data_IF_185630069873
#
_entry.id   IF_185630069873
#
_cell.length_a   1.000
_cell.length_b   1.000
_cell.length_c   1.000
_cell.angle_alpha   90.00
_cell.angle_beta   90.00
_cell.angle_gamma   90.00
#
_symmetry.space_group_name_H-M   'P 1'
#
loop_
_entity.id
_entity.type
_entity.pdbx_description
1 polymer ?
#
# COMPACT_ATOMS: atom_id res chain seq x y z
N UNK A 1 4.92 -8.69 -47.42
CA UNK A 1 4.81 -8.14 -49.38
C UNK A 1 5.73 -9.00 -49.95
N UNK A 2 4.21 -9.24 -50.83
CA UNK A 2 4.26 -10.22 -52.21
C UNK A 2 5.91 -9.74 -53.08
N UNK A 3 7.18 -10.49 -53.28
CA UNK A 3 8.06 -10.34 -53.98
C UNK A 3 7.26 -9.65 -55.07
N UNK A 4 7.62 -8.46 -56.12
CA UNK A 4 6.91 -7.87 -57.09
C UNK A 4 8.14 -8.82 -58.19
N UNK A 5 6.68 -9.35 -59.17
CA UNK A 5 7.79 -10.37 -60.09
C UNK A 5 7.29 -9.20 -61.68
N UNK A 6 8.29 -9.55 -62.47
CA UNK A 6 8.27 -9.05 -63.69
C UNK A 6 7.19 -9.99 -64.64
N UNK A 7 6.17 -9.29 -65.42
CA UNK A 7 5.18 -10.11 -66.02
C UNK A 7 5.64 -10.47 -67.02
N UNK A 8 6.32 -10.06 -67.97
CA UNK A 8 7.52 -10.63 -69.15
C UNK A 8 7.93 -11.68 -69.17
N UNK A 9 9.01 -11.20 -68.05
CA UNK A 9 10.10 -12.41 -68.14
C UNK A 9 9.99 -13.36 -66.29
N UNK A 10 8.99 -13.31 -65.92
CA UNK A 10 9.00 -13.86 -64.29
C UNK A 10 10.08 -13.49 -63.54
N UNK A 11 10.71 -12.76 -63.96
CA UNK A 11 12.57 -12.32 -63.09
C UNK A 11 11.66 -11.63 -61.78
N UNK A 12 12.61 -11.88 -60.60
CA UNK A 12 12.63 -11.12 -59.30
C UNK A 12 13.22 -9.99 -59.37
N UNK A 13 14.51 -10.20 -60.15
CA UNK A 13 15.32 -8.76 -60.25
C UNK A 13 14.54 -7.61 -60.90
N UNK A 14 14.18 -6.80 -59.75
CA UNK A 14 13.44 -5.72 -60.33
C UNK A 14 14.50 -4.31 -59.48
N UNK A 15 14.47 -2.59 -60.60
CA UNK A 15 14.89 -1.81 -59.94
C UNK A 15 14.18 -0.86 -59.61
N UNK A 16 14.56 -0.58 -58.03
CA UNK A 16 13.54 0.51 -57.79
C UNK A 16 14.04 1.81 -57.93
N UNK A 17 13.80 2.76 -58.70
CA UNK A 17 14.27 4.24 -58.94
C UNK A 17 13.10 4.94 -58.99
N UNK A 18 13.35 6.25 -59.99
CA UNK A 18 12.26 7.00 -60.28
C UNK A 18 10.89 6.47 -61.20
N UNK A 19 11.49 4.98 -61.58
CA UNK A 19 10.47 4.32 -62.30
C UNK A 19 11.03 3.05 -62.33
N UNK A 20 10.02 2.11 -61.78
CA UNK A 20 10.10 0.23 -61.40
C UNK A 20 10.11 -0.41 -62.63
N UNK A 21 11.16 -0.97 -62.61
CA UNK A 21 11.59 -1.45 -63.76
C UNK A 21 12.51 -2.70 -63.41
N UNK A 22 12.28 -4.17 -64.72
CA UNK A 22 13.01 -5.45 -64.43
C UNK A 22 14.47 -5.11 -65.47
N UNK A 23 15.41 -5.29 -64.42
CA UNK A 23 16.72 -5.21 -64.89
C UNK A 23 17.18 -6.26 -66.03
N UNK A 24 16.24 -7.96 -65.82
CA UNK A 24 16.30 -8.53 -67.09
C UNK A 24 15.79 -8.50 -68.44
N UNK A 25 15.03 -7.78 -68.33
CA UNK A 25 14.34 -7.46 -69.54
C UNK A 25 14.19 -6.51 -69.84
N UNK A 26 14.03 -5.04 -68.79
CA UNK A 26 14.25 -3.59 -69.24
C UNK A 26 12.51 -3.18 -69.27
N UNK A 27 11.50 -4.04 -68.64
CA UNK A 27 10.15 -3.77 -69.22
C UNK A 27 9.66 -2.75 -67.60
N UNK A 28 9.60 -1.51 -67.62
CA UNK A 28 8.54 -0.69 -66.54
C UNK A 28 7.79 -1.53 -66.52
N UNK A 29 7.38 -1.44 -65.10
CA UNK A 29 6.40 -2.07 -64.17
C UNK A 29 5.36 -0.61 -63.41
N UNK A 30 5.92 0.16 -62.60
CA UNK A 30 5.08 1.41 -62.27
C UNK A 30 6.11 2.91 -62.99
N UNK A 31 5.22 3.83 -63.31
CA UNK A 31 6.08 4.62 -63.97
C UNK A 31 5.88 6.07 -62.96
N UNK A 32 5.08 5.86 -62.21
CA UNK A 32 4.46 6.65 -60.87
C UNK A 32 4.73 6.21 -59.32
N UNK A 33 5.95 6.32 -58.74
CA UNK A 33 5.90 5.82 -57.50
C UNK A 33 5.10 6.93 -56.91
N UNK A 34 4.23 6.29 -56.21
CA UNK A 34 3.15 6.67 -54.95
C UNK A 34 4.68 6.41 -53.67
N UNK A 35 4.84 7.85 -53.32
CA UNK A 35 5.41 7.93 -52.34
C UNK A 35 4.88 8.20 -51.38
N UNK A 36 4.61 7.39 -50.20
CA UNK A 36 4.18 7.93 -48.85
C UNK A 36 4.93 8.93 -47.91
N UNK A 37 6.04 9.66 -48.39
CA UNK A 37 6.73 10.48 -47.93
C UNK A 37 6.13 11.96 -48.32
N UNK A 38 6.10 12.80 -46.85
CA UNK A 38 5.69 14.49 -47.44
C UNK A 38 7.06 15.07 -47.62
N UNK A 39 6.43 15.57 -48.92
CA UNK A 39 7.04 16.74 -49.71
C UNK A 39 6.66 17.93 -48.95
N UNK A 40 8.10 18.80 -48.85
CA UNK A 40 7.88 20.10 -48.05
C UNK A 40 8.50 21.24 -49.25
N UNK A 41 7.31 21.99 -49.81
CA UNK A 41 7.39 23.09 -51.19
C UNK A 41 7.80 24.41 -49.64
N UNK A 42 8.88 25.09 -50.37
CA UNK A 42 9.10 26.27 -49.88
C UNK A 42 8.15 27.13 -49.78
N UNK A 43 7.34 28.33 -49.43
CA UNK A 43 6.47 29.09 -49.67
C UNK A 43 7.14 30.34 -50.31
N UNK A 44 6.20 31.35 -50.79
CA UNK A 44 6.79 32.63 -51.19
C UNK A 44 7.24 33.49 -50.21
N UNK A 45 6.72 33.10 -48.70
CA UNK A 45 7.29 33.73 -47.35
C UNK A 45 8.79 32.91 -46.63
N UNK A 46 9.40 31.94 -47.06
CA UNK A 46 10.13 30.78 -46.42
C UNK A 46 9.64 29.76 -45.71
N UNK A 47 8.71 29.90 -45.58
CA UNK A 47 7.66 28.41 -44.79
C UNK A 47 7.58 27.58 -45.79
N UNK A 48 7.55 26.92 -45.25
CA UNK A 48 7.85 25.40 -45.59
C UNK A 48 6.44 24.73 -45.71
N UNK A 49 5.66 24.76 -46.67
CA UNK A 49 4.50 23.88 -46.87
C UNK A 49 4.63 22.38 -47.16
N UNK A 50 3.99 21.94 -46.44
CA UNK A 50 4.25 20.17 -46.67
C UNK A 50 2.97 19.93 -47.60
N UNK A 51 3.60 19.16 -48.92
CA UNK A 51 2.14 18.69 -50.35
C UNK A 51 1.75 17.70 -49.97
N UNK A 52 0.91 17.29 -49.66
CA UNK A 52 -0.35 16.68 -49.17
C UNK A 52 -1.36 16.09 -48.04
N UNK A 53 -2.16 15.35 -48.27
CA UNK A 53 -3.59 15.66 -47.69
C UNK A 53 -3.14 14.93 -46.04
N UNK A 54 -3.12 15.35 -45.29
CA UNK A 54 -3.16 14.11 -43.77
C UNK A 54 -4.27 13.57 -43.82
N UNK A 55 -3.99 12.09 -43.83
CA UNK A 55 -5.19 11.25 -43.57
C UNK A 55 -5.45 10.42 -42.34
N UNK A 56 -5.97 10.58 -41.26
CA UNK A 56 -5.74 10.19 -39.87
C UNK A 56 -6.49 8.64 -39.80
N UNK A 57 -5.39 7.49 -39.58
CA UNK A 57 -5.94 6.14 -39.53
C UNK A 57 -7.36 6.09 -38.75
N UNK A 58 -7.79 6.63 -38.00
CA UNK A 58 -8.76 6.71 -37.48
C UNK A 58 -9.91 7.86 -37.70
N UNK A 59 -9.53 7.96 -39.17
CA UNK A 59 -10.76 9.37 -39.42
C UNK A 59 -11.56 8.12 -40.44
N UNK A 60 -13.07 8.07 -39.74
CA UNK A 60 -13.87 7.50 -40.64
C UNK A 60 -14.47 8.13 -41.79
N UNK A 61 -13.61 8.84 -42.79
CA UNK A 61 -13.90 9.33 -44.56
C UNK A 61 -14.61 10.75 -44.00
N UNK A 62 -14.15 11.56 -43.48
CA UNK A 62 -14.52 12.85 -43.56
C UNK A 62 -14.38 13.69 -45.23
N UNK A 63 -14.45 12.52 -46.16
CA UNK A 63 -14.82 12.82 -47.42
C UNK A 63 -16.18 12.43 -48.17
N UNK A 64 -17.34 12.51 -47.61
CA UNK A 64 -18.64 11.82 -48.23
C UNK A 64 -18.64 12.61 -49.04
N UNK A 65 -18.17 13.99 -49.33
CA UNK A 65 -19.01 14.80 -50.49
C UNK A 65 -17.36 15.29 -51.52
N UNK A 66 -17.66 14.22 -52.95
CA UNK A 66 -17.00 14.97 -53.73
C UNK A 66 -17.54 16.64 -54.06
N UNK A 67 -16.40 17.58 -53.86
CA UNK A 67 -17.15 18.87 -54.11
C UNK A 67 -17.41 19.73 -52.80
N UNK A 68 -17.39 18.90 -51.64
CA UNK A 68 -17.26 20.12 -50.37
C UNK A 68 -16.02 20.41 -49.89
N UNK A 69 -15.43 21.55 -50.18
CA UNK A 69 -13.74 21.58 -49.92
C UNK A 69 -13.60 21.16 -48.20
N UNK A 70 -12.36 20.14 -48.77
CA UNK A 70 -12.19 19.63 -47.34
C UNK A 70 -11.46 21.25 -46.37
N UNK A 71 -12.35 20.93 -45.53
CA UNK A 71 -11.51 22.43 -44.43
C UNK A 71 -9.99 21.70 -43.93
N UNK A 72 -8.70 22.53 -45.01
CA UNK A 72 -7.61 22.97 -44.87
C UNK A 72 -7.76 23.61 -42.90
N UNK A 73 -7.12 22.57 -42.38
CA UNK A 73 -6.99 23.32 -40.99
C UNK A 73 -7.76 22.81 -39.80
N UNK A 74 -8.70 22.09 -40.09
CA UNK A 74 -9.70 21.53 -38.42
C UNK A 74 -8.64 20.84 -38.26
N UNK A 75 -8.13 21.02 -37.31
CA UNK A 75 -7.45 20.08 -36.08
C UNK A 75 -8.60 19.06 -35.62
N UNK A 76 -8.08 17.66 -35.71
CA UNK A 76 -9.10 17.20 -35.15
C UNK A 76 -9.56 16.85 -33.75
N UNK A 77 -11.35 16.88 -33.33
CA UNK A 77 -11.07 16.89 -32.03
C UNK A 77 -10.22 16.20 -31.03
N UNK A 78 -10.06 14.85 -31.49
CA UNK A 78 -9.37 14.04 -30.62
C UNK A 78 -7.62 14.52 -30.46
N UNK A 79 -7.11 14.51 -31.39
CA UNK A 79 -6.03 15.69 -31.52
C UNK A 79 -6.02 16.89 -29.98
N UNK A 80 -6.92 17.64 -30.41
CA UNK A 80 -7.18 18.97 -29.82
C UNK A 80 -6.99 18.06 -28.08
N UNK A 81 -7.80 17.54 -27.86
CA UNK A 81 -7.62 16.64 -26.94
C UNK A 81 -6.33 15.99 -26.11
N UNK A 82 -5.74 15.14 -27.10
CA UNK A 82 -4.80 14.80 -26.84
C UNK A 82 -3.59 16.27 -26.11
N UNK A 83 -3.41 17.07 -27.17
CA UNK A 83 -2.57 18.30 -26.88
C UNK A 83 -2.67 18.98 -25.83
N UNK A 84 -4.20 18.90 -25.30
CA UNK A 84 -4.41 19.64 -23.89
C UNK A 84 -4.14 18.51 -22.68
N UNK A 85 -4.28 17.27 -23.27
CA UNK A 85 -3.67 16.48 -21.67
C UNK A 85 -2.26 16.59 -21.78
N UNK A 86 -2.00 16.78 -23.04
CA UNK A 86 -0.29 16.93 -22.71
C UNK A 86 0.21 18.18 -22.17
N UNK A 87 -0.13 19.17 -22.29
CA UNK A 87 -0.40 20.42 -21.69
C UNK A 87 -0.67 20.27 -20.44
N UNK A 88 -1.91 19.47 -19.17
CA UNK A 88 -1.92 19.63 -18.58
C UNK A 88 -0.95 18.20 -17.29
N UNK A 89 -0.76 17.33 -18.36
CA UNK A 89 0.39 16.57 -17.38
C UNK A 89 2.00 16.83 -17.58
N UNK A 90 2.34 17.89 -18.40
CA UNK A 90 3.65 18.57 -18.14
C UNK A 90 3.38 19.41 -17.43
N UNK A 91 2.37 19.80 -17.21
CA UNK A 91 2.48 21.57 -15.90
C UNK A 91 2.67 20.16 -14.72
N UNK A 92 1.26 19.27 -14.52
CA UNK A 92 1.72 18.59 -13.37
C UNK A 92 3.39 17.80 -12.87
N UNK A 93 3.77 17.07 -13.86
CA UNK A 93 5.15 16.61 -13.66
C UNK A 93 6.18 17.59 -13.69
N UNK A 94 5.99 19.02 -13.84
CA UNK A 94 7.22 20.08 -13.68
C UNK A 94 7.14 20.51 -12.32
N UNK A 95 5.60 20.79 -11.47
CA UNK A 95 5.79 20.86 -10.18
C UNK A 95 5.93 19.76 -9.33
N UNK A 96 6.25 18.42 -10.12
CA UNK A 96 6.62 17.60 -9.05
C UNK A 96 8.45 17.17 -9.73
N UNK A 97 8.37 18.14 -10.46
CA UNK A 97 10.42 17.78 -11.08
C UNK A 97 10.56 16.79 -11.49
N UNK A 98 10.21 16.11 -12.39
CA UNK A 98 9.92 14.37 -12.84
C UNK A 98 10.48 14.80 -14.22
N UNK A 99 10.99 13.71 -14.59
CA UNK A 99 11.86 13.36 -15.77
C UNK A 99 11.48 13.25 -17.19
N UNK A 100 11.54 13.55 -18.52
CA UNK A 100 10.39 13.78 -19.13
C UNK A 100 10.23 11.89 -19.56
N UNK A 101 10.83 10.91 -19.38
CA UNK A 101 10.62 9.70 -19.71
C UNK A 101 8.99 9.58 -19.03
N UNK A 102 8.73 9.95 -17.82
CA UNK A 102 7.34 10.06 -17.15
C UNK A 102 6.43 10.32 -17.77
N UNK A 103 6.86 11.62 -18.42
CA UNK A 103 6.06 12.64 -19.08
C UNK A 103 5.31 11.56 -20.39
N UNK A 104 6.04 11.06 -21.63
CA UNK A 104 5.96 10.36 -22.50
C UNK A 104 5.05 9.08 -22.05
N UNK A 105 5.51 8.52 -21.29
CA UNK A 105 4.53 7.30 -20.19
C UNK A 105 3.47 7.50 -20.27
N UNK A 106 3.24 8.83 -19.24
CA UNK A 106 1.83 9.13 -18.53
C UNK A 106 0.90 9.85 -20.00
N UNK A 107 1.39 10.81 -21.08
CA UNK A 107 0.99 10.49 -22.17
C UNK A 107 0.43 9.14 -22.88
N UNK A 108 1.38 8.03 -22.90
CA UNK A 108 0.84 7.05 -23.63
C UNK A 108 -0.17 6.51 -23.41
N UNK A 109 -0.06 6.30 -21.77
CA UNK A 109 -1.67 6.31 -21.07
C UNK A 109 -2.42 6.69 -21.11
N UNK A 110 -2.50 8.14 -21.41
CA UNK A 110 -3.60 8.59 -21.41
C UNK A 110 -4.36 8.32 -22.67
N UNK A 111 -3.66 8.25 -24.33
CA UNK A 111 -4.01 8.26 -25.18
C UNK A 111 -4.65 6.61 -25.53
N UNK A 112 -4.24 5.81 -24.77
CA UNK A 112 -5.04 4.39 -24.92
C UNK A 112 -6.29 4.54 -23.49
N UNK A 113 -6.64 5.20 -22.89
CA UNK A 113 -7.78 5.63 -22.00
C UNK A 113 -8.59 5.87 -22.56
N UNK A 114 -7.92 7.27 -23.96
CA UNK A 114 -8.88 7.87 -24.83
C UNK A 114 -9.34 6.86 -25.90
N UNK A 115 -8.64 5.80 -26.12
CA UNK A 115 -9.45 5.03 -27.18
C UNK A 115 -10.45 4.05 -26.27
N UNK A 116 -10.41 4.10 -25.24
CA UNK A 116 -10.95 3.37 -24.36
C UNK A 116 -12.36 3.54 -23.69
N UNK A 117 -12.34 5.41 -24.53
CA UNK A 117 -13.16 5.99 -23.77
C UNK A 117 -13.87 5.96 -22.50
N UNK A 118 -12.49 5.72 -21.62
CA UNK A 118 -12.96 5.64 -19.89
C UNK A 118 -12.54 7.28 -19.34
N UNK A 119 -11.74 8.26 -20.63
CA UNK A 119 -12.04 9.32 -20.24
C UNK A 119 -13.37 10.35 -19.85
N UNK A 120 -14.17 9.57 -20.54
CA UNK A 120 -15.30 10.25 -20.25
C UNK A 120 -15.91 10.69 -19.25
N UNK A 121 -16.91 11.71 -19.04
CA UNK A 121 -17.85 11.72 -17.57
C UNK A 121 -16.99 12.24 -16.25
N UNK A 122 -15.37 12.18 -16.03
CA UNK A 122 -14.69 12.54 -15.23
C UNK A 122 -13.87 14.18 -15.58
N UNK A 123 -13.95 14.67 -14.69
CA UNK A 123 -12.88 16.10 -14.70
C UNK A 123 -11.46 15.24 -15.22
N UNK A 124 -10.87 16.50 -16.10
CA UNK A 124 -9.50 16.26 -17.20
C UNK A 124 -8.57 15.82 -16.11
N UNK A 125 -8.35 17.06 -14.85
CA UNK A 125 -7.23 16.88 -14.03
C UNK A 125 -7.22 15.66 -13.05
N UNK A 126 -8.34 14.70 -12.44
CA UNK A 126 -8.39 13.44 -12.11
C UNK A 126 -7.71 12.66 -13.08
N UNK A 127 -8.44 12.68 -14.55
CA UNK A 127 -7.50 11.49 -15.46
C UNK A 127 -6.09 11.69 -15.75
N UNK A 128 -5.76 12.71 -15.43
CA UNK A 128 -4.08 13.34 -15.98
C UNK A 128 -3.47 12.78 -14.58
N UNK A 129 -4.08 13.18 -13.25
CA UNK A 129 -2.95 12.43 -12.29
C UNK A 129 -2.99 11.17 -11.91
N UNK A 130 -4.10 10.17 -12.64
CA UNK A 130 -4.13 8.41 -12.76
C UNK A 130 -3.30 8.35 -13.37
N UNK A 131 -3.34 8.93 -14.38
CA UNK A 131 -2.11 8.47 -15.61
C UNK A 131 -0.70 8.76 -15.16
N UNK A 132 -0.28 9.87 -14.65
CA UNK A 132 0.89 10.18 -13.83
C UNK A 132 1.18 9.40 -12.90
N UNK A 133 0.47 8.69 -12.15
CA UNK A 133 0.49 7.90 -10.94
C UNK A 133 0.71 6.75 -11.58
N UNK A 134 0.22 5.96 -12.55
CA UNK A 134 0.30 4.84 -13.23
C UNK A 134 1.71 4.96 -14.17
N UNK A 135 2.22 6.03 -14.47
CA UNK A 135 3.80 6.10 -14.79
C UNK A 135 4.65 6.24 -13.68
N UNK A 136 4.88 6.92 -12.65
CA UNK A 136 5.40 6.78 -11.46
C UNK A 136 5.57 5.80 -10.84
N UNK A 137 4.60 4.98 -11.02
CA UNK A 137 4.32 3.48 -10.08
C UNK A 137 5.47 2.54 -10.70
N UNK A 138 5.29 2.44 -12.53
CA UNK A 138 6.18 1.63 -13.04
C UNK A 138 7.47 1.76 -13.25
N UNK A 139 7.99 3.63 -12.82
CA UNK A 139 9.77 3.90 -12.92
C UNK A 139 10.03 3.75 -11.59
N UNK A 140 9.13 3.35 -10.47
CA UNK A 140 9.32 2.96 -9.30
C UNK A 140 9.80 4.48 -8.55
N UNK A 141 9.67 5.63 -8.92
CA UNK A 141 9.59 6.72 -8.41
C UNK A 141 8.74 6.84 -6.82
N UNK A 142 9.60 8.01 -5.91
CA UNK A 142 9.57 8.06 -4.63
C UNK A 142 8.19 9.01 -4.47
N UNK A 143 7.63 9.82 -5.59
CA UNK A 143 6.17 10.07 -5.23
C UNK A 143 5.40 9.76 -4.90
N UNK A 144 4.15 9.62 -3.91
CA UNK A 144 3.54 9.74 -3.17
C UNK A 144 1.85 9.81 -3.74
N UNK A 145 0.87 9.05 -3.66
CA UNK A 145 -0.45 9.61 -4.36
C UNK A 145 -1.01 10.75 -3.43
N UNK A 146 -0.91 11.00 -2.50
CA UNK A 146 -0.93 12.44 -1.49
C UNK A 146 -0.26 13.60 -1.95
N UNK A 147 0.87 13.57 -2.70
CA UNK A 147 1.86 14.34 -3.41
C UNK A 147 0.69 15.04 -4.24
N UNK A 148 0.45 14.08 -5.36
CA UNK A 148 -0.25 14.71 -6.50
C UNK A 148 -2.10 15.51 -6.61
N UNK A 149 -2.19 14.68 -4.90
CA UNK A 149 -3.73 15.06 -4.31
C UNK A 149 -3.41 16.83 -4.13
N UNK A 150 -2.67 16.84 -3.18
CA UNK A 150 -1.93 18.18 -2.55
C UNK A 150 -1.75 19.23 -3.57
N UNK A 151 -1.61 18.99 -4.86
CA UNK A 151 -1.30 19.84 -5.68
C UNK A 151 -2.87 19.93 -6.74
N UNK A 152 -3.19 19.09 -6.86
CA UNK A 152 -4.39 19.45 -7.71
C UNK A 152 -5.50 19.89 -6.81
N UNK A 153 -5.44 19.50 -5.44
CA UNK A 153 -6.72 20.06 -4.49
C UNK A 153 -7.51 18.96 -4.32
N UNK A 154 -7.28 17.95 -4.95
CA UNK A 154 -8.49 16.48 -5.10
C UNK A 154 -8.11 15.53 -3.81
N UNK A 155 -9.34 15.20 -3.52
CA UNK A 155 -9.51 14.36 -2.54
C UNK A 155 -8.88 13.04 -3.14
N UNK A 156 -8.16 12.30 -2.37
CA UNK A 156 -6.94 11.01 -2.31
C UNK A 156 -8.06 10.14 -2.81
N UNK A 157 -8.87 9.99 -2.07
CA UNK A 157 -10.01 8.72 -1.94
C UNK A 157 -10.65 8.46 -4.12
N UNK A 158 -10.98 9.76 -4.32
CA UNK A 158 -11.67 9.85 -5.58
C UNK A 158 -10.29 10.05 -6.76
N UNK A 159 -8.94 9.60 -6.04
CA UNK A 159 -7.86 9.73 -7.55
C UNK A 159 -7.79 7.84 -7.11
N UNK A 160 -7.71 7.08 -6.00
CA UNK A 160 -7.49 6.33 -6.05
C UNK A 160 -8.60 5.52 -6.30
N UNK A 161 -9.59 5.69 -6.59
CA UNK A 161 -11.25 4.62 -6.93
C UNK A 161 -10.69 5.14 -9.14
N UNK A 162 -10.05 6.22 -9.47
CA UNK A 162 -9.89 6.70 -10.85
C UNK A 162 -8.85 5.87 -11.29
N UNK A 163 -7.79 5.49 -10.78
CA UNK A 163 -6.55 4.67 -10.72
C UNK A 163 -6.75 3.65 -10.86
N UNK A 164 -7.59 3.03 -9.63
CA UNK A 164 -8.09 1.41 -9.36
C UNK A 164 -8.54 0.93 -10.43
N UNK A 165 -9.79 1.77 -11.26
CA UNK A 165 -10.37 1.59 -12.36
C UNK A 165 -9.05 1.37 -13.67
N UNK A 166 -8.40 2.28 -14.13
CA UNK A 166 -7.58 2.47 -14.87
C UNK A 166 -6.52 1.45 -14.84
N UNK A 167 -6.13 0.70 -13.79
CA UNK A 167 -5.36 -0.21 -13.33
C UNK A 167 -6.05 -1.51 -13.73
N UNK A 168 -7.25 -1.89 -13.64
CA UNK A 168 -7.74 -2.82 -13.98
C UNK A 168 -8.29 -3.34 -14.99
N UNK A 169 -8.43 -2.00 -15.92
CA UNK A 169 -9.34 -2.36 -17.43
C UNK A 169 -8.10 -2.26 -18.46
N UNK A 170 -7.04 -1.69 -18.06
CA UNK A 170 -5.36 -2.30 -18.63
C UNK A 170 -5.06 -3.46 -18.14
N UNK A 171 -5.45 -4.60 -17.01
CA UNK A 171 -5.11 -5.70 -16.48
C UNK A 171 -3.23 -5.28 -15.70
N UNK A 172 -2.84 -4.03 -15.72
CA UNK A 172 -1.94 -3.73 -15.59
C UNK A 172 -1.71 -4.38 -14.09
N UNK A 173 -0.28 -5.00 -13.43
CA UNK A 173 -0.54 -5.09 -11.98
C UNK A 173 1.06 -4.50 -11.51
N UNK A 174 0.42 -3.46 -10.84
CA UNK A 174 1.68 -2.39 -10.21
C UNK A 174 2.98 -3.14 -9.65
N UNK A 175 4.01 -2.77 -10.04
CA UNK A 175 4.95 -3.19 -9.42
C UNK A 175 4.91 -2.91 -7.71
N UNK A 176 5.16 -4.10 -6.68
CA UNK A 176 5.20 -3.33 -5.39
C UNK A 176 6.41 -2.54 -4.78
N UNK A 177 6.47 -1.54 -4.23
CA UNK A 177 7.17 -0.44 -3.87
C UNK A 177 7.80 -0.81 -2.53
N UNK A 178 9.34 -1.14 -2.61
CA UNK A 178 9.91 -1.02 -1.40
C UNK A 178 9.83 1.02 -0.67
N UNK A 179 9.61 0.61 1.01
CA UNK A 179 9.58 1.96 1.66
C UNK A 179 10.76 2.35 1.61
N UNK A 180 11.95 1.94 1.49
CA UNK A 180 13.37 1.94 1.63
C UNK A 180 13.52 3.25 0.53
N UNK A 181 13.05 3.19 -0.65
CA UNK A 181 13.09 4.92 -1.60
C UNK A 181 12.59 5.84 -1.17
N UNK A 182 11.29 6.19 -0.28
CA UNK A 182 11.04 7.41 0.31
C UNK A 182 12.02 7.82 1.12
N UNK A 183 13.17 6.92 1.92
CA UNK A 183 13.79 7.24 3.31
C UNK A 183 14.25 8.78 2.43
N UNK A 184 15.40 8.75 1.75
CA UNK A 184 16.11 9.53 0.71
C UNK A 184 15.08 11.12 0.98
N UNK A 185 13.82 11.05 0.18
CA UNK A 185 13.62 12.05 0.20
C UNK A 185 12.89 12.79 1.45
N UNK A 186 12.31 12.03 2.14
CA UNK A 186 11.89 12.77 3.26
C UNK A 186 13.23 13.10 4.01
N UNK A 187 14.26 12.43 4.15
CA UNK A 187 15.66 12.85 5.14
C UNK A 187 16.35 14.21 4.24
N UNK A 188 16.32 14.09 2.81
CA UNK A 188 16.16 15.65 2.59
C UNK A 188 15.42 17.02 2.96
N UNK A 189 13.74 16.52 3.15
CA UNK A 189 13.01 17.42 3.95
C UNK A 189 13.43 17.80 5.05
N UNK A 190 14.12 17.03 5.85
CA UNK A 190 14.19 17.19 7.55
C UNK A 190 15.44 18.13 8.02
N UNK A 191 16.15 18.46 6.81
CA UNK A 191 17.28 19.33 7.43
C UNK A 191 18.39 18.98 8.40
N UNK A 192 18.75 17.65 7.97
CA UNK A 192 19.21 17.06 8.93
C UNK A 192 20.94 17.18 8.91
N UNK A 193 21.15 18.71 8.63
CA UNK A 193 22.83 18.87 8.08
C UNK A 193 23.75 18.15 7.83
N UNK A 194 24.97 17.96 8.71
CA UNK A 194 26.30 16.93 7.40
C UNK A 194 25.97 15.54 8.20
N UNK A 195 25.30 15.03 8.68
CA UNK A 195 25.34 13.78 8.97
C UNK A 195 23.75 13.04 8.40
N UNK A 196 22.96 13.66 7.76
CA UNK A 196 21.76 13.40 6.78
C UNK A 196 22.19 12.05 6.27
N UNK A 197 23.15 11.71 5.91
CA UNK A 197 23.60 10.62 4.79
C UNK A 197 23.66 8.98 5.84
N UNK A 198 24.02 9.55 7.19
CA UNK A 198 24.53 8.03 8.29
C UNK A 198 22.73 8.21 8.79
N UNK A 199 22.34 9.36 8.78
CA UNK A 199 21.13 9.02 9.55
C UNK A 199 20.14 8.30 8.43
N UNK A 200 20.04 8.86 7.31
CA UNK A 200 19.22 7.97 5.98
C UNK A 200 19.70 6.66 6.02
N UNK A 201 20.79 6.42 6.00
CA UNK A 201 21.38 4.63 5.84
C UNK A 201 20.69 3.88 6.97
N UNK A 202 21.53 3.77 8.35
CA UNK A 202 20.59 3.75 9.46
C UNK A 202 18.74 3.61 9.51
N UNK A 203 18.30 4.72 8.83
CA UNK A 203 16.89 4.50 9.10
C UNK A 203 16.46 3.17 7.46
N UNK A 204 17.61 3.21 6.44
CA UNK A 204 17.24 2.21 5.54
C UNK A 204 17.47 1.03 5.82
N UNK A 205 18.53 0.72 7.31
CA UNK A 205 18.70 -0.85 7.70
C UNK A 205 17.39 -0.74 8.84
N UNK A 206 16.99 -0.02 9.21
CA UNK A 206 15.46 -0.28 10.44
C UNK A 206 14.47 -0.63 9.46
N UNK A 207 14.39 0.36 7.98
CA UNK A 207 13.11 -0.48 7.44
C UNK A 207 13.25 -1.73 6.82
N UNK A 208 14.56 -2.25 6.57
CA UNK A 208 14.87 -3.88 6.13
C UNK A 208 14.67 -4.32 7.07
N UNK A 209 14.92 -3.95 8.72
CA UNK A 209 14.61 -4.80 9.20
C UNK A 209 13.26 -4.88 9.44
N UNK A 210 12.07 -3.66 9.76
CA UNK A 210 10.28 -3.44 9.71
C UNK A 210 10.25 -5.01 8.82
N UNK A 211 10.93 -4.85 7.95
CA UNK A 211 10.45 -5.59 6.47
C UNK A 211 10.80 -7.16 6.75
N UNK A 212 12.00 -7.35 6.93
CA UNK A 212 11.91 -8.96 8.43
C UNK A 212 10.92 -9.45 8.69
N UNK A 213 10.79 -8.57 9.87
CA UNK A 213 9.79 -8.43 10.86
C UNK A 213 7.95 -8.49 10.48
N UNK A 214 8.02 -8.58 9.06
CA UNK A 214 6.65 -8.23 8.63
C UNK A 214 5.55 -7.44 9.28
N UNK A 215 5.76 -6.11 10.06
CA UNK A 215 5.38 -5.41 10.42
C UNK A 215 5.10 -4.91 9.32
N UNK A 216 5.66 -4.22 8.33
CA UNK A 216 5.80 -3.58 7.14
C UNK A 216 4.10 -4.13 6.01
N UNK A 217 3.70 -5.20 6.69
CA UNK A 217 2.69 -5.95 5.64
C UNK A 217 1.20 -5.23 6.10
N UNK A 218 0.21 -5.34 4.75
CA UNK A 218 -1.04 -4.47 4.84
C UNK A 218 -1.10 -2.93 5.05
N UNK A 219 0.53 -2.37 5.30
CA UNK A 219 0.44 -1.15 6.12
C UNK A 219 0.90 0.46 5.16
N UNK A 220 0.89 1.31 5.50
CA UNK A 220 1.14 2.29 4.38
C UNK A 220 2.55 2.55 4.83
N UNK A 221 3.81 2.31 3.67
CA UNK A 221 5.00 2.88 3.68
C UNK A 221 5.50 4.15 4.63
N UNK A 222 5.00 5.18 3.96
CA UNK A 222 4.89 6.12 4.74
C UNK A 222 5.41 6.23 6.38
N UNK A 223 4.33 6.06 7.19
CA UNK A 223 4.30 5.59 8.61
C UNK A 223 5.30 4.77 9.03
N UNK A 224 6.11 3.81 7.93
CA UNK A 224 6.65 3.06 8.68
C UNK A 224 8.18 3.80 8.38
N UNK A 225 8.19 4.35 7.27
CA UNK A 225 9.53 5.23 6.76
C UNK A 225 9.73 6.53 7.99
N UNK A 226 8.52 7.04 8.36
CA UNK A 226 8.59 8.07 8.74
C UNK A 226 9.06 7.77 10.90
N UNK A 227 8.35 6.47 11.24
CA UNK A 227 9.25 5.43 12.36
C UNK A 227 10.81 5.32 12.27
N UNK A 228 10.84 5.02 11.48
CA UNK A 228 12.37 4.87 10.84
C UNK A 228 13.10 6.25 11.15
N UNK A 229 12.58 6.74 10.32
CA UNK A 229 13.25 8.44 10.53
C UNK A 229 13.53 8.68 11.61
N UNK A 230 12.53 8.84 12.57
CA UNK A 230 12.40 9.29 13.66
C UNK A 230 13.42 8.94 14.67
N UNK A 231 13.57 7.54 14.70
CA UNK A 231 14.39 6.72 15.45
C UNK A 231 15.77 6.77 15.09
N UNK A 232 16.40 6.78 13.99
CA UNK A 232 17.77 7.20 12.95
C UNK A 232 18.09 8.44 13.76
N UNK A 233 17.19 9.55 13.79
CA UNK A 233 17.76 10.56 14.36
C UNK A 233 18.05 10.59 15.30
N UNK A 234 17.38 10.14 16.29
CA UNK A 234 17.20 10.21 17.79
C UNK A 234 18.88 9.41 18.30
N UNK A 235 18.93 8.00 17.41
CA UNK A 235 20.29 7.15 17.40
C UNK A 235 21.42 8.03 16.98
N UNK A 236 21.27 9.44 16.36
CA UNK A 236 22.54 10.19 15.82
C UNK A 236 22.45 11.68 16.79
N UNK A 237 21.89 11.59 17.58
CA UNK A 237 21.67 12.28 18.52
C UNK A 237 20.83 13.80 17.96
N UNK A 238 20.11 13.49 17.03
CA UNK A 238 19.15 14.73 16.41
C UNK A 238 17.87 14.56 16.44
N UNK A 239 17.60 15.19 17.68
CA UNK A 239 15.98 15.28 18.54
C UNK A 239 15.60 16.53 17.39
N UNK A 240 14.57 15.48 16.84
CA UNK A 240 13.50 15.91 16.26
C UNK A 240 12.07 15.28 16.67
N UNK A 241 10.93 16.83 16.82
CA UNK A 241 9.76 16.78 17.03
C UNK A 241 8.88 15.73 16.49
N UNK A 242 8.14 14.47 17.17
CA UNK A 242 7.16 13.99 16.36
C UNK A 242 6.39 14.69 15.20
N UNK A 243 5.94 15.78 15.79
CA UNK A 243 5.13 16.46 15.15
C UNK A 243 5.71 17.49 13.43
N UNK A 244 7.11 17.20 13.52
CA UNK A 244 8.10 17.85 12.35
C UNK A 244 7.96 16.98 11.52
N UNK A 245 8.14 15.67 11.62
CA UNK A 245 8.02 14.17 10.78
C UNK A 245 6.75 14.19 10.37
N UNK A 246 5.51 14.23 11.31
CA UNK A 246 4.43 14.12 10.57
C UNK A 246 4.18 15.38 9.83
N UNK A 247 4.41 16.56 9.50
CA UNK A 247 4.00 17.55 8.56
C UNK A 247 5.25 17.33 7.17
N UNK A 248 6.52 16.40 6.92
CA UNK A 248 6.88 16.04 6.08
C UNK A 248 6.18 14.60 5.65
N UNK A 249 5.88 13.48 6.26
CA UNK A 249 5.53 12.49 5.65
C UNK A 249 4.06 12.02 5.39
N UNK A 250 3.11 13.37 6.26
CA UNK A 250 1.93 13.51 6.29
C UNK A 250 0.96 12.46 6.36
N UNK A 251 1.24 12.01 7.80
CA UNK A 251 0.11 11.03 8.34
C UNK A 251 0.22 11.85 9.79
N UNK A 252 -0.75 11.09 10.50
CA UNK A 252 -1.02 11.39 11.73
C UNK A 252 -0.35 11.12 12.73
N UNK A 253 -0.21 11.83 14.06
CA UNK A 253 0.89 11.64 14.95
C UNK A 253 0.45 9.72 15.48
N UNK A 254 -0.47 10.07 16.04
CA UNK A 254 -0.68 8.77 16.78
C UNK A 254 -0.37 7.58 15.96
N UNK A 255 -0.64 7.78 14.50
CA UNK A 255 -0.39 6.56 13.60
C UNK A 255 1.49 6.26 13.52
N UNK A 256 2.39 7.39 13.96
CA UNK A 256 3.37 7.29 14.07
C UNK A 256 4.15 6.89 15.44
N UNK A 257 2.93 6.99 16.25
CA UNK A 257 3.63 6.61 17.73
C UNK A 257 3.52 5.18 17.99
N UNK A 258 2.06 4.34 17.54
CA UNK A 258 1.90 3.06 17.24
C UNK A 258 2.95 2.28 16.58
N UNK A 259 3.48 2.91 15.17
CA UNK A 259 4.97 2.13 14.15
C UNK A 259 5.74 2.18 15.45
N UNK A 260 6.28 3.11 16.17
CA UNK A 260 6.93 3.15 17.17
C UNK A 260 7.07 1.99 18.05
N UNK A 261 5.93 2.00 18.49
CA UNK A 261 5.55 1.13 19.70
C UNK A 261 5.73 -0.48 19.42
N UNK A 262 4.77 -0.56 18.00
CA UNK A 262 5.15 -2.15 17.28
C UNK A 262 6.54 -2.58 17.07
N UNK A 263 7.76 -1.28 17.37
CA UNK A 263 9.03 -2.05 16.30
C UNK A 263 9.40 -2.03 17.96
N UNK A 264 9.18 -0.70 19.17
CA UNK A 264 9.67 -1.34 20.57
C UNK A 264 9.66 -2.65 20.96
N UNK A 265 8.49 -3.56 20.37
CA UNK A 265 7.81 -4.98 21.00
C UNK A 265 8.85 -5.96 20.50
N UNK A 266 9.87 -5.19 19.35
CA UNK A 266 10.69 -6.73 18.75
C UNK A 266 11.92 -6.74 19.04
N UNK A 267 12.51 -7.68 19.06
CA UNK A 267 13.90 -8.30 19.55
C UNK A 267 14.98 -7.23 18.80
N UNK A 268 14.73 -6.68 18.09
CA UNK A 268 15.79 -5.39 17.24
C UNK A 268 15.15 -4.08 18.03
N UNK A 269 14.31 -4.02 18.93
CA UNK A 269 14.07 -2.35 19.28
C UNK A 269 14.90 -2.73 20.77
N UNK A 270 15.28 -4.11 21.55
CA UNK A 270 16.41 -3.84 22.45
C UNK A 270 17.32 -3.97 22.08
N UNK A 271 18.51 -3.92 20.77
CA UNK A 271 19.80 -3.71 20.96
C UNK A 271 20.29 -2.10 21.01
N UNK A 272 21.32 -2.13 21.32
CA UNK A 272 21.98 -0.93 21.18
C UNK A 272 22.21 -0.52 19.90
N UNK A 273 22.88 0.49 19.47
CA UNK A 273 23.00 1.23 18.26
C UNK A 273 24.08 0.75 17.15
N UNK A 274 25.13 0.29 17.93
CA UNK A 274 26.90 -0.29 17.61
C UNK A 274 26.21 -1.67 16.90
N UNK A 275 25.57 -2.98 17.91
CA UNK A 275 25.34 -3.85 17.81
C UNK A 275 24.25 -4.06 16.47
N UNK A 276 23.13 -3.09 16.51
CA UNK A 276 21.94 -3.18 15.27
C UNK A 276 22.81 -2.82 14.35
N UNK A 277 23.55 -2.76 13.79
CA UNK A 277 24.98 -2.14 12.75
C UNK A 277 25.68 -3.36 12.63
N UNK A 278 26.08 -4.09 13.37
CA UNK A 278 26.84 -5.44 13.43
C UNK A 278 26.20 -6.68 13.24
N UNK A 279 25.22 -6.92 13.85
CA UNK A 279 24.30 -8.27 13.93
C UNK A 279 22.84 -8.00 13.37
N UNK A 280 23.09 -9.31 12.60
CA UNK A 280 21.68 -9.67 11.74
C UNK A 280 20.93 -10.57 12.85
N UNK A 281 19.81 -10.24 13.19
CA UNK A 281 19.00 -11.29 14.17
C UNK A 281 18.33 -11.83 12.82
N UNK A 282 18.78 -13.28 13.34
CA UNK A 282 17.41 -13.93 12.08
C UNK A 282 15.98 -14.49 12.38
N UNK A 283 15.73 -14.12 13.43
CA UNK A 283 14.33 -14.06 14.29
C UNK A 283 12.90 -13.17 13.49
N UNK A 284 12.21 -13.98 13.32
CA UNK A 284 11.20 -13.11 12.79
C UNK A 284 9.95 -12.94 13.60
N UNK A 285 9.49 -11.47 13.66
CA UNK A 285 8.63 -11.17 14.23
C UNK A 285 7.26 -12.03 13.39
N UNK A 286 6.05 -11.68 13.94
CA UNK A 286 4.94 -12.14 13.87
C UNK A 286 4.22 -10.63 12.94
N UNK A 287 3.07 -10.57 12.30
CA UNK A 287 1.97 -9.32 11.99
C UNK A 287 1.57 -8.91 12.72
N UNK A 288 1.99 -7.27 13.42
CA UNK A 288 0.57 -7.25 14.84
C UNK A 288 -0.83 -7.41 14.44
N UNK A 289 -1.37 -7.59 12.99
CA UNK A 289 -2.35 -8.42 13.42
C UNK A 289 -3.21 -9.63 14.14
N UNK A 290 -1.60 -10.53 13.88
CA UNK A 290 -1.46 -11.72 14.33
C UNK A 290 -1.61 -11.68 16.05
N UNK A 291 -1.09 -10.35 16.21
CA UNK A 291 -0.72 -10.31 17.87
C UNK A 291 -1.70 -9.90 18.43
N UNK A 292 -2.55 -9.26 17.71
CA UNK A 292 -4.12 -8.36 18.14
C UNK A 292 -4.93 -9.52 18.65
N UNK A 293 -4.82 -10.82 17.54
CA UNK A 293 -6.06 -11.92 17.88
C UNK A 293 -5.95 -12.40 18.92
N UNK A 294 -4.54 -12.91 18.58
CA UNK A 294 -3.88 -14.18 19.70
C UNK A 294 -4.38 -13.57 21.30
N UNK A 295 -4.01 -11.93 20.86
CA UNK A 295 -4.23 -11.06 22.57
C UNK A 295 -5.87 -11.86 22.63
N UNK A 296 -6.83 -10.91 22.17
CA UNK A 296 -8.62 -11.32 21.97
C UNK A 296 -8.89 -13.20 22.88
N UNK A 297 -7.80 -13.85 21.86
CA UNK A 297 -8.10 -15.58 22.07
C UNK A 297 -7.76 -15.53 23.74
N UNK A 298 -6.37 -15.18 23.89
CA UNK A 298 -6.08 -15.10 25.68
C UNK A 298 -7.00 -14.58 26.31
N UNK A 299 -7.29 -13.34 25.83
CA UNK A 299 -8.18 -12.55 26.92
C UNK A 299 -9.73 -13.72 26.94
N UNK A 300 -10.38 -14.03 25.84
CA UNK A 300 -11.26 -14.88 25.88
C UNK A 300 -11.35 -16.12 26.52
N UNK A 301 -9.86 -16.53 26.76
CA UNK A 301 -9.90 -18.18 27.54
C UNK A 301 -9.30 -17.76 28.15
N UNK A 302 -8.95 -16.59 29.00
CA UNK A 302 -8.79 -16.46 30.79
C UNK A 302 -9.78 -15.53 31.11
N UNK A 303 -11.13 -15.45 30.53
CA UNK A 303 -12.45 -15.15 30.72
C UNK A 303 -13.14 -16.24 30.66
N UNK A 304 -12.73 -16.84 30.14
CA UNK A 304 -13.73 -18.54 30.01
C UNK A 304 -12.89 -19.45 31.25
N UNK A 305 -11.84 -19.77 31.88
CA UNK A 305 -11.03 -20.09 33.00
C UNK A 305 -11.04 -18.50 33.81
N UNK A 306 -12.30 -17.93 34.07
CA UNK A 306 -12.92 -17.22 35.15
C UNK A 306 -12.71 -18.14 36.53
N UNK A 307 -11.70 -17.59 36.95
CA UNK A 307 -11.25 -18.03 38.76
C UNK A 307 -12.68 -19.00 39.07
N UNK A 308 -13.10 -20.10 39.35
CA UNK A 308 -13.60 -20.84 40.04
C UNK A 308 -13.56 -20.67 41.69
N UNK A 309 -13.73 -19.06 42.42
CA UNK A 309 -13.56 -18.97 43.46
C UNK A 309 -14.03 -19.60 44.52
N UNK A 310 -12.99 -20.13 44.79
CA UNK A 310 -13.52 -21.65 45.78
C UNK A 310 -13.20 -21.03 46.93
N UNK A 311 -12.94 -19.80 47.76
CA UNK A 311 -12.43 -19.46 48.57
C UNK A 311 -13.76 -19.26 49.63
N UNK A 312 -14.72 -19.51 48.94
CA UNK A 312 -16.66 -19.66 49.66
C UNK A 312 -17.26 -20.55 49.87
N UNK A 313 -16.63 -21.75 49.45
CA UNK A 313 -16.84 -23.06 49.42
C UNK A 313 -16.29 -23.69 50.38
N UNK A 314 -16.94 -24.44 51.36
CA UNK A 314 -16.88 -25.09 52.73
C UNK A 314 -16.34 -26.87 52.10
N UNK A 315 -15.23 -27.16 52.91
CA UNK A 315 -14.45 -28.80 52.55
C UNK A 315 -15.89 -30.07 52.20
N UNK A 316 -16.72 -30.05 53.42
CA UNK A 316 -18.22 -30.19 53.21
C UNK A 316 -19.15 -30.49 52.68
N UNK A 317 -19.49 -28.89 51.96
CA UNK A 317 -20.24 -28.81 50.62
C UNK A 317 -20.15 -29.30 49.64
N UNK A 318 -18.29 -28.97 48.90
CA UNK A 318 -17.80 -30.14 48.24
C UNK A 318 -18.12 -31.65 48.57
N UNK A 319 -18.15 -32.00 49.54
CA UNK A 319 -18.38 -33.96 49.60
C UNK A 319 -19.54 -34.27 49.09
N UNK A 320 -20.74 -33.16 49.45
CA UNK A 320 -22.12 -33.42 48.55
C UNK A 320 -22.18 -33.15 47.17
N UNK A 321 -21.60 -32.44 46.24
CA UNK A 321 -21.44 -32.20 45.20
C UNK A 321 -20.26 -33.14 44.29
N UNK A 322 -19.44 -33.96 45.00
CA UNK A 322 -18.16 -35.08 44.23
C UNK A 322 -19.37 -36.45 44.59
N UNK A 323 -19.50 -36.31 43.11
CA UNK A 323 -20.34 -38.05 43.05
C UNK A 323 -19.68 -39.46 43.54
N UNK A 324 -20.20 -39.80 44.42
CA UNK A 324 -19.78 -41.37 45.34
C UNK A 324 -18.99 -42.08 44.13
N UNK A 325 -17.85 -42.62 44.48
CA UNK A 325 -17.07 -43.62 43.54
C UNK A 325 -17.90 -44.99 42.49
N UNK A 326 -18.81 -45.46 43.01
CA UNK A 326 -20.34 -45.99 42.70
C UNK A 326 -20.27 -44.89 41.27
N UNK A 327 -21.56 -44.32 41.51
CA UNK A 327 -21.76 -42.81 40.69
C UNK A 327 -21.15 -42.40 39.65
N UNK A 328 -20.21 -42.23 39.82
CA UNK A 328 -19.13 -41.95 39.06
C UNK A 328 -18.69 -42.92 37.64
N UNK A 329 -18.64 -44.24 38.45
CA UNK A 329 -18.57 -45.43 37.44
C UNK A 329 -19.53 -45.72 36.92
N UNK A 330 -21.23 -45.47 36.92
CA UNK A 330 -22.04 -46.00 36.72
C UNK A 330 -22.15 -44.59 35.35
N UNK A 331 -22.19 -43.54 36.18
CA UNK A 331 -22.34 -42.46 34.72
C UNK A 331 -20.96 -42.51 33.54
N UNK A 332 -19.65 -42.70 34.08
CA UNK A 332 -18.43 -42.77 32.86
C UNK A 332 -18.97 -44.14 32.29
N UNK A 333 -19.44 -45.31 32.56
CA UNK A 333 -20.25 -46.42 31.96
C UNK A 333 -20.98 -46.26 30.89
N UNK A 334 -21.88 -45.68 31.58
CA UNK A 334 -23.37 -44.91 30.46
C UNK A 334 -22.88 -43.98 29.44
N UNK A 335 -22.44 -43.12 30.02
CA UNK A 335 -21.34 -42.43 28.83
C UNK A 335 -20.89 -43.18 27.96
N UNK A 336 -19.73 -44.14 28.02
CA UNK A 336 -19.03 -44.77 26.97
C UNK A 336 -19.82 -45.81 26.60
N UNK A 337 -20.55 -46.06 27.34
CA UNK A 337 -21.96 -47.27 26.13
C UNK A 337 -22.98 -46.05 25.41
N UNK A 338 -23.42 -44.96 25.57
CA UNK A 338 -24.00 -43.94 25.00
C UNK A 338 -23.18 -43.56 23.59
N UNK A 339 -21.97 -43.48 24.39
CA UNK A 339 -21.21 -42.75 23.07
C UNK A 339 -20.11 -43.53 22.50
N UNK A 340 -20.33 -44.91 22.27
CA UNK A 340 -19.84 -46.20 22.09
C UNK A 340 -19.14 -45.36 20.30
N UNK A 341 -20.38 -45.10 19.79
CA UNK A 341 -20.03 -44.95 18.45
C UNK A 341 -19.25 -43.83 18.02
N UNK A 342 -19.66 -42.78 19.03
CA UNK A 342 -18.83 -41.42 18.63
C UNK A 342 -17.05 -41.42 18.81
N UNK A 343 -17.04 -42.47 20.23
CA UNK A 343 -15.69 -42.65 19.85
C UNK A 343 -14.80 -43.45 19.27
N UNK A 344 -15.67 -44.41 18.66
CA UNK A 344 -14.87 -45.28 17.11
C UNK A 344 -14.62 -44.22 16.40
N UNK A 345 -15.58 -43.06 16.14
CA UNK A 345 -16.16 -42.38 14.87
C UNK A 345 -14.89 -41.27 14.95
N UNK A 346 -14.03 -41.04 16.51
CA UNK A 346 -12.94 -40.28 16.70
C UNK A 346 -11.28 -40.91 16.78
N UNK A 347 -11.60 -42.08 16.94
CA UNK A 347 -10.42 -42.97 17.20
C UNK A 347 -10.16 -43.27 15.29
N UNK A 348 -10.72 -43.35 14.35
CA UNK A 348 -10.91 -43.88 12.93
C UNK A 348 -10.31 -42.40 12.26
N UNK A 349 -10.76 -41.45 12.77
CA UNK A 349 -10.22 -40.03 12.85
C UNK A 349 -8.91 -39.62 12.95
N UNK A 350 -8.77 -39.93 13.99
CA UNK A 350 -7.19 -39.31 14.72
C UNK A 350 -6.00 -40.59 13.91
N UNK A 351 -6.36 -41.99 13.63
CA UNK A 351 -5.54 -42.80 13.07
C UNK A 351 -5.89 -42.32 11.43
N UNK A 352 -7.00 -42.43 10.95
CA UNK A 352 -6.45 -41.45 9.83
C UNK A 352 -5.80 -40.08 9.34
N UNK A 353 -5.70 -39.27 10.60
CA UNK A 353 -4.80 -37.91 10.75
C UNK A 353 -2.94 -37.88 11.04
N UNK A 354 -3.39 -39.57 11.69
CA UNK A 354 -1.77 -40.26 11.93
C UNK A 354 -1.94 -40.66 10.77
N UNK A 355 -2.17 -41.41 9.80
CA UNK A 355 -2.07 -41.77 8.46
C UNK A 355 -1.48 -40.65 7.50
N UNK A 356 -2.16 -39.88 7.62
CA UNK A 356 -1.88 -38.50 6.81
C UNK A 356 -0.52 -37.66 7.24
N UNK A 357 -0.40 -38.09 8.15
CA UNK A 357 0.81 -37.19 8.58
C UNK A 357 2.03 -37.76 8.34
N UNK A 358 1.88 -39.30 8.50
CA UNK A 358 3.19 -40.30 7.96
C UNK A 358 3.56 -40.13 6.60
N UNK A 359 2.08 -40.25 5.62
CA UNK A 359 2.19 -39.92 4.22
C UNK A 359 2.56 -38.48 3.80
N UNK A 360 2.84 -37.82 4.53
CA UNK A 360 3.49 -36.23 4.03
C UNK A 360 2.27 -35.80 3.61
N UNK A 361 0.93 -35.30 4.00
CA UNK A 361 0.09 -34.57 2.80
C UNK A 361 -0.03 -33.23 2.97
N UNK A 362 -0.35 -32.04 2.74
CA UNK A 362 -0.39 -31.08 3.16
C UNK A 362 -1.89 -30.81 3.45
N UNK A 363 -1.88 -30.46 5.05
CA UNK A 363 -2.71 -29.79 6.17
C UNK A 363 -3.92 -29.60 5.23
N UNK A 364 -5.45 -29.94 5.01
CA UNK A 364 -6.30 -29.13 4.43
C UNK A 364 -6.82 -27.72 5.24
N UNK A 365 -6.73 -26.84 5.65
CA UNK A 365 -7.65 -26.08 6.17
C UNK A 365 -9.15 -26.27 5.76
N UNK A 366 -9.59 -26.50 7.38
CA UNK A 366 -11.03 -26.64 7.58
C UNK A 366 -11.53 -25.05 7.32
N UNK A 367 -12.36 -24.98 6.21
CA UNK A 367 -13.19 -24.02 6.09
C UNK A 367 -14.29 -23.44 6.97
N UNK A 368 -14.27 -22.25 7.99
CA UNK A 368 -14.72 -22.01 8.65
C UNK A 368 -15.88 -21.41 8.20
N UNK A 369 -17.36 -22.42 8.83
CA UNK A 369 -18.91 -22.35 9.17
C UNK A 369 -19.42 -21.11 9.82
N UNK A 370 -19.67 -20.41 9.72
CA UNK A 370 -19.78 -19.37 10.32
C UNK A 370 -21.19 -19.97 10.73
N UNK A 371 -21.21 -20.16 12.20
CA UNK A 371 -22.44 -20.71 13.27
C UNK A 371 -23.11 -19.52 13.41
N UNK A 372 -24.15 -19.35 12.65
CA UNK A 372 -25.89 -18.11 13.09
C UNK A 372 -25.93 -18.59 14.42
N UNK A 373 -25.49 -17.20 15.09
CA UNK A 373 -26.32 -16.72 16.16
C UNK A 373 -27.55 -16.63 16.51
N UNK A 374 -27.78 -18.04 17.33
CA UNK A 374 -29.40 -17.95 18.07
C UNK A 374 -29.31 -16.99 19.03
N UNK A 375 -30.17 -16.23 19.08
CA UNK A 375 -30.91 -15.50 20.13
C UNK A 375 -31.15 -15.90 21.23
N UNK A 376 -30.47 -15.13 22.31
CA UNK A 376 -31.25 -15.50 23.90
C UNK A 376 -31.48 -14.19 24.21
N UNK A 377 -32.60 -13.41 24.56
CA UNK A 377 -33.21 -12.20 25.23
C UNK A 377 -32.51 -11.50 26.71
N UNK A 378 -32.49 -10.46 27.07
CA UNK A 378 -31.98 -10.26 28.54
C UNK A 378 -32.92 -10.28 29.40
N UNK A 379 -33.31 -10.41 30.99
CA UNK A 379 -33.80 -10.16 31.90
C UNK A 379 -33.12 -9.23 32.82
N UNK A 380 -33.81 -7.97 33.44
CA UNK A 380 -33.30 -7.11 34.20
C UNK A 380 -33.17 -7.26 35.46
N UNK A 381 -32.47 -6.71 35.87
CA UNK A 381 -32.74 -6.25 37.32
C UNK A 381 -31.57 -5.85 38.04
N UNK A 382 -30.92 -5.20 38.67
CA UNK A 382 -31.40 -3.56 39.23
C UNK A 382 -30.12 -3.04 39.92
N UNK A 383 -29.99 -1.56 40.39
CA UNK A 383 -29.14 -0.68 40.38
C UNK A 383 -29.08 -0.95 42.09
N UNK A 384 -27.78 -0.98 43.01
CA UNK A 384 -27.28 -0.69 44.00
C UNK A 384 -26.40 -0.27 43.88
N UNK A 385 -25.99 1.37 44.34
CA UNK A 385 -24.72 2.27 44.77
C UNK A 385 -24.52 1.21 46.54
N UNK A 386 -22.85 1.55 46.47
CA UNK A 386 -22.10 1.89 47.83
C UNK A 386 -20.95 1.60 47.50
N UNK A 387 -20.52 3.54 48.50
CA UNK A 387 -18.94 3.36 48.55
C UNK A 387 -18.35 2.54 49.53
N UNK A 388 -17.32 3.02 49.55
CA UNK A 388 -15.87 2.49 50.75
C UNK A 388 -15.13 1.61 50.56
N UNK A 389 -13.34 1.50 50.41
CA UNK A 389 -12.46 2.57 50.73
C UNK A 389 -11.93 1.72 51.89
N UNK A 390 -10.72 0.91 51.38
CA UNK A 390 -9.58 1.18 52.29
C UNK A 390 -8.13 0.40 51.78
N UNK A 391 -7.16 1.01 51.71
CA UNK A 391 -5.80 0.97 51.74
C UNK A 391 -5.55 -0.60 52.59
N UNK A 392 -3.95 -0.81 52.23
CA UNK A 392 -2.78 -1.14 52.72
C UNK A 392 -1.90 -1.53 51.63
N UNK A 393 -0.59 -1.31 52.03
CA UNK A 393 1.05 -1.21 51.24
C UNK A 393 1.56 -2.40 50.70
N UNK A 394 2.59 -2.47 50.45
CA UNK A 394 3.89 -3.33 50.38
C UNK A 394 4.00 -3.24 49.11
N UNK A 395 5.03 -3.70 48.17
CA UNK A 395 6.59 -3.37 48.58
C UNK A 395 7.21 -2.59 47.82
N UNK A 396 7.73 -1.63 48.12
CA UNK A 396 9.20 -1.03 47.55
C UNK A 396 10.52 -2.08 47.46
N UNK A 397 10.85 -2.25 46.00
CA UNK A 397 12.45 -2.74 45.85
C UNK A 397 12.97 -1.47 45.77
N UNK A 398 14.31 -1.45 46.60
CA UNK A 398 15.25 -0.90 46.71
C UNK A 398 16.17 -0.86 45.40
N UNK A 399 16.39 -0.13 44.43
CA UNK A 399 17.17 -0.22 43.67
C UNK A 399 18.35 0.63 43.98
N UNK A 400 19.71 -0.39 44.09
CA UNK A 400 20.91 -0.27 43.92
C UNK A 400 21.26 0.81 43.37
N UNK A 401 21.84 1.97 43.16
CA UNK A 401 22.65 3.04 42.29
C UNK A 401 23.96 2.51 41.99
N UNK A 402 23.91 1.56 40.65
CA UNK A 402 25.66 1.56 40.09
C UNK A 402 25.67 2.46 39.22
N UNK A 403 26.48 3.43 39.28
CA UNK A 403 27.11 4.42 38.50
C UNK A 403 28.09 3.41 37.43
N UNK A 404 27.45 3.07 36.40
CA UNK A 404 27.97 2.60 35.16
C UNK A 404 27.39 3.90 34.11
N UNK A 405 28.04 3.81 32.92
CA UNK A 405 27.48 5.05 31.94
C UNK A 405 26.50 3.64 30.89
N UNK A 406 25.57 3.29 31.56
CA UNK A 406 24.63 1.75 30.49
C UNK A 406 24.18 2.84 29.08
N UNK A 407 24.81 1.96 27.58
CA UNK A 407 23.94 2.70 26.97
C UNK A 407 22.71 1.77 26.15
N UNK A 408 21.89 3.05 26.15
CA UNK A 408 20.67 3.15 26.06
C UNK A 408 19.57 2.30 25.24
N UNK A 409 19.38 1.41 25.80
CA UNK A 409 18.71 0.53 24.66
C UNK A 409 17.60 1.13 23.53
N UNK A 410 17.30 0.92 21.94
CA UNK A 410 16.72 1.73 21.02
C UNK A 410 15.24 1.81 21.61
N UNK A 411 14.70 0.91 22.29
CA UNK A 411 13.39 0.72 22.88
C UNK A 411 13.36 1.24 24.42
N UNK A 412 14.27 1.51 25.13
CA UNK A 412 14.41 2.89 26.46
C UNK A 412 14.18 3.66 25.87
N UNK A 413 15.26 4.65 24.70
CA UNK A 413 15.16 5.90 23.91
C UNK A 413 14.04 6.20 23.20
N UNK A 414 13.04 5.04 22.77
CA UNK A 414 11.71 6.26 22.86
C UNK A 414 10.15 5.75 23.70
N UNK A 415 10.92 5.27 24.65
CA UNK A 415 10.25 5.40 26.19
C UNK A 415 10.40 6.51 26.99
N UNK A 416 12.19 7.16 27.03
CA UNK A 416 12.44 8.22 27.90
C UNK A 416 11.96 9.32 26.77
N UNK A 417 11.72 10.77 27.30
CA UNK A 417 11.52 11.99 26.97
C UNK A 417 10.01 12.08 26.14
N UNK A 418 8.80 12.43 26.79
CA UNK A 418 7.65 13.08 26.44
C UNK A 418 7.35 13.90 27.56
N UNK A 419 8.51 14.09 28.90
CA UNK A 419 8.00 14.86 30.06
C UNK A 419 8.47 16.73 29.89
N UNK A 420 8.37 16.77 28.25
CA UNK A 420 8.93 18.41 28.44
C UNK A 420 7.91 19.31 27.46
N UNK A 421 7.05 19.72 28.26
CA UNK A 421 6.31 20.72 27.64
C UNK A 421 5.17 21.08 27.07
N UNK A 422 4.24 21.18 28.31
CA UNK A 422 3.33 22.33 28.55
C UNK A 422 2.16 22.43 29.19
N UNK A 423 2.26 22.46 30.65
CA UNK A 423 1.19 22.99 31.21
C UNK A 423 0.28 24.21 30.22
N UNK A 424 -0.28 24.05 29.46
CA UNK A 424 -1.28 25.33 29.31
C UNK A 424 -2.90 24.74 30.01
N UNK A 425 -3.04 25.21 30.97
CA UNK A 425 -4.30 25.81 31.84
C UNK A 425 -5.32 25.81 30.79
N UNK A 426 -6.53 25.18 30.12
CA UNK A 426 -7.54 25.87 29.83
C UNK A 426 -8.29 26.03 30.52
N UNK A 427 -8.40 27.40 31.25
CA UNK A 427 -9.55 28.11 32.04
C UNK A 427 -10.95 28.08 31.15
N UNK A 428 -11.75 27.80 31.59
CA UNK A 428 -13.23 27.41 31.61
C UNK A 428 -13.51 29.06 31.96
N UNK A 429 -13.95 29.96 30.59
CA UNK A 429 -14.99 31.28 30.66
C UNK A 429 -14.64 32.04 30.03
N UNK A 430 -15.63 32.34 29.28
CA UNK A 430 -16.43 33.62 28.81
C UNK A 430 -16.79 33.25 27.22
N UNK A 431 -18.45 33.33 27.56
CA UNK A 431 -19.49 33.90 27.34
C UNK A 431 -19.10 35.25 26.03
N UNK A 432 -19.82 34.71 25.21
CA UNK A 432 -20.22 35.79 24.06
C UNK A 432 -21.36 35.30 23.93
N UNK A 433 -22.36 35.74 24.27
CA UNK A 433 -23.74 36.50 23.97
C UNK A 433 -23.82 36.16 21.93
N UNK A 434 -25.57 36.18 22.77
CA UNK A 434 -26.54 35.80 21.64
C UNK A 434 -26.47 37.38 21.10
N UNK A 435 -27.16 37.74 19.36
CA UNK A 435 -27.74 38.78 19.13
C UNK A 435 -27.48 39.58 17.79
N UNK A 436 -28.38 39.78 17.15
CA UNK A 436 -28.56 41.26 15.83
C UNK A 436 -27.70 40.73 14.76
N UNK A 437 -28.49 40.59 12.94
CA UNK A 437 -29.51 41.31 12.74
C UNK A 437 -29.56 39.89 11.25
#
# INVERSE_FOLDING_TARGET
MSALKCTSCGGTDIDIGAEVACTGCGMVLEDQIIVSEVTFDEGPSGNMIASGTFVSNDSTGAASSFHAGVRLGGKESKEITIQNAKRGITQICLQLKQKQNVIDRALAYYKQFLNLKLTRGRKQELNHAACIYMALRHEQSDVLLIDLSDILGICVHELGRTYLKFTKTLCIKPPSMDPCWFIYRFSGQLELGTDREKVSHTAMRIVQRMKKDYIHYGRRPSGLCGAALLMAARLHEFNRTPSDIVKIVKIHESTLRKRLLEFGETEAGDLTLEEFMTVEIESEADPPSFKASRKQDRERLQKMEGEIDITDIDDAELDNYIMSEKEAEFKSSLWHRVNEKYLKEQQEKEEQRQRDIEEGKPEKKRRRTTKKKKNQTPANSAVEEDEDGDYVDDEAEEAEEDEDGEEISIGQLLRQKDEGGDDNDYDDGSDYGEEYD
#
